data_IF_918764367995
#
_entry.id   IF_918764367995
#
_cell.length_a   1.000
_cell.length_b   1.000
_cell.length_c   1.000
_cell.angle_alpha   90.00
_cell.angle_beta   90.00
_cell.angle_gamma   90.00
#
_symmetry.space_group_name_H-M   'P 1'
#
loop_
_entity.id
_entity.type
_entity.pdbx_description
1 polymer ?
#
# COMPACT_ATOMS: atom_id res chain seq x y z
N UNK A 1 -29.91 1.28 5.31
CA UNK A 1 -28.71 0.78 5.08
C UNK A 1 -28.09 1.90 3.97
N UNK A 2 -26.98 1.91 3.88
CA UNK A 2 -26.09 3.50 2.52
C UNK A 2 -26.67 2.08 1.70
N UNK A 3 -27.43 3.48 0.65
CA UNK A 3 -27.25 2.90 -0.61
C UNK A 3 -26.01 3.92 -1.61
N UNK A 4 -25.36 2.93 -2.43
CA UNK A 4 -24.33 3.93 -2.60
C UNK A 4 -24.69 3.92 -4.18
N UNK A 5 -24.34 5.22 -4.73
CA UNK A 5 -24.61 5.73 -5.83
C UNK A 5 -23.41 5.44 -6.63
N UNK A 6 -22.92 4.55 -7.60
CA UNK A 6 -22.00 4.14 -8.50
C UNK A 6 -21.79 5.31 -9.39
N UNK A 7 -22.54 6.04 -9.77
CA UNK A 7 -22.67 6.84 -11.21
C UNK A 7 -22.76 8.14 -10.94
N UNK A 8 -22.09 8.70 -9.25
CA UNK A 8 -22.68 9.77 -8.29
C UNK A 8 -21.10 10.72 -9.28
N UNK A 9 -21.10 11.65 -8.63
CA UNK A 9 -20.08 12.63 -8.54
C UNK A 9 -18.65 11.85 -7.73
N UNK A 10 -17.46 11.84 -8.31
CA UNK A 10 -16.12 11.00 -7.56
C UNK A 10 -16.27 11.57 -6.31
N UNK A 11 -16.44 12.75 -5.84
CA UNK A 11 -16.75 13.11 -4.45
C UNK A 11 -18.07 12.41 -4.08
N UNK A 12 -18.61 12.82 -4.17
CA UNK A 12 -20.09 12.50 -3.59
C UNK A 12 -19.74 10.88 -3.33
N UNK A 13 -19.55 9.85 -4.39
CA UNK A 13 -19.11 8.44 -3.85
C UNK A 13 -18.07 8.98 -2.80
N UNK A 14 -16.83 9.25 -2.37
CA UNK A 14 -15.78 8.99 -2.06
C UNK A 14 -16.48 9.41 -0.57
N UNK A 15 -17.14 10.63 -0.33
CA UNK A 15 -18.40 11.08 0.90
C UNK A 15 -18.90 9.87 1.78
N UNK A 16 -19.46 9.23 0.62
CA UNK A 16 -20.48 8.33 1.01
C UNK A 16 -19.96 6.92 1.44
N UNK A 17 -18.58 6.94 1.09
CA UNK A 17 -17.84 5.60 1.55
C UNK A 17 -17.20 5.96 2.59
N UNK A 18 -16.43 7.26 2.79
CA UNK A 18 -15.80 7.95 4.23
C UNK A 18 -16.77 7.83 5.41
N UNK A 19 -18.54 7.91 5.06
CA UNK A 19 -19.62 7.91 5.93
C UNK A 19 -19.76 6.64 6.36
N UNK A 20 -19.07 5.57 5.87
CA UNK A 20 -19.44 4.36 6.32
C UNK A 20 -17.89 3.80 6.96
N UNK A 21 -18.33 3.82 8.55
CA UNK A 21 -17.08 3.58 9.56
C UNK A 21 -16.70 1.81 8.94
N UNK A 22 -15.19 1.70 8.60
CA UNK A 22 -14.80 0.46 8.47
C UNK A 22 -13.17 -0.11 8.89
N UNK A 23 -13.34 0.66 9.81
CA UNK A 23 -12.03 0.05 10.77
C UNK A 23 -11.32 -1.33 10.58
N UNK A 24 -10.02 -1.48 10.25
CA UNK A 24 -9.38 -3.42 9.71
C UNK A 24 -10.41 -4.19 11.16
N UNK A 25 -10.59 -5.21 10.22
CA UNK A 25 -11.73 -6.30 11.02
C UNK A 25 -13.25 -5.97 11.47
N UNK A 26 -13.48 -4.69 10.79
CA UNK A 26 -15.48 -4.40 11.18
C UNK A 26 -15.81 -3.65 9.79
N UNK A 27 -15.25 -4.05 8.50
CA UNK A 27 -15.86 -4.00 7.28
C UNK A 27 -16.89 -4.49 6.72
N UNK A 28 -17.74 -5.41 7.11
CA UNK A 28 -18.80 -5.09 6.93
C UNK A 28 -19.97 -4.92 5.85
N UNK A 29 -19.57 -3.56 6.55
CA UNK A 29 -20.60 -2.48 6.84
C UNK A 29 -20.55 -1.70 4.76
N UNK A 30 -19.31 -1.52 4.77
CA UNK A 30 -18.99 -1.16 3.70
C UNK A 30 -18.76 -2.20 2.54
N UNK A 31 -18.80 -3.31 2.80
CA UNK A 31 -18.40 -4.51 1.75
C UNK A 31 -19.75 -4.70 1.33
N UNK A 32 -20.56 -4.95 2.45
CA UNK A 32 -21.83 -5.01 1.93
C UNK A 32 -22.91 -4.14 0.94
N UNK A 33 -22.06 -2.79 1.16
CA UNK A 33 -23.19 -1.42 0.48
C UNK A 33 -22.21 -1.70 -1.25
N UNK A 34 -21.04 -1.83 -0.97
CA UNK A 34 -20.22 -1.99 -2.33
C UNK A 34 -20.77 -3.23 -3.42
N UNK A 35 -21.03 -4.49 -2.36
CA UNK A 35 -21.96 -5.59 -2.70
C UNK A 35 -22.87 -5.29 -3.88
N UNK A 36 -23.55 -4.73 -2.82
CA UNK A 36 -24.73 -4.27 -3.28
C UNK A 36 -25.47 -3.56 -4.63
N UNK A 37 -24.23 -2.44 -5.21
CA UNK A 37 -24.27 -2.16 -5.82
C UNK A 37 -23.06 -1.83 -7.44
N UNK A 38 -22.89 -2.86 -6.77
CA UNK A 38 -21.71 -3.61 -7.81
C UNK A 38 -22.74 -4.53 -8.18
N UNK A 39 -23.35 -5.54 -7.81
CA UNK A 39 -24.65 -6.34 -8.20
C UNK A 39 -25.72 -5.78 -8.90
N UNK A 40 -26.39 -4.53 -8.81
CA UNK A 40 -27.08 -3.60 -9.66
C UNK A 40 -26.65 -3.21 -10.90
N UNK A 41 -25.59 -3.79 -11.34
CA UNK A 41 -25.02 -3.51 -12.83
C UNK A 41 -25.15 -4.51 -13.34
N UNK A 42 -25.61 -4.96 -15.16
CA UNK A 42 -26.20 -5.34 -15.87
C UNK A 42 -25.16 -6.73 -15.99
N UNK A 43 -24.06 -6.17 -16.56
CA UNK A 43 -22.89 -7.05 -16.96
C UNK A 43 -21.59 -7.12 -16.10
N UNK A 44 -21.81 -7.02 -15.05
CA UNK A 44 -21.00 -7.18 -13.70
C UNK A 44 -20.89 -8.65 -12.94
N UNK A 45 -20.29 -9.60 -13.53
CA UNK A 45 -19.94 -10.60 -12.64
C UNK A 45 -19.19 -10.47 -10.44
N UNK A 46 -20.57 -10.53 -10.15
CA UNK A 46 -20.05 -10.20 -8.44
C UNK A 46 -19.74 -11.55 -7.35
N UNK A 47 -18.61 -11.37 -7.10
CA UNK A 47 -18.38 -12.32 -5.78
C UNK A 47 -17.57 -12.25 -4.56
N UNK A 48 -17.75 -12.83 -3.70
CA UNK A 48 -17.52 -12.32 -2.33
C UNK A 48 -17.20 -12.98 -1.59
N UNK A 49 -15.31 -12.78 -1.18
CA UNK A 49 -15.08 -13.81 0.02
C UNK A 49 -14.87 -12.80 1.09
N UNK A 50 -15.64 -13.27 2.29
CA UNK A 50 -14.95 -12.83 2.94
C UNK A 50 -15.36 -10.95 3.42
N UNK A 51 -15.05 -9.64 3.57
CA UNK A 51 -15.35 -8.59 3.34
C UNK A 51 -14.73 -8.57 1.85
N UNK A 52 -14.04 -9.10 1.30
CA UNK A 52 -13.96 -8.79 -0.06
C UNK A 52 -14.51 -8.71 -1.31
N UNK A 53 -14.95 -8.15 -1.95
CA UNK A 53 -16.04 -7.60 -2.88
C UNK A 53 -15.09 -7.62 -4.25
N UNK A 54 -15.50 -8.36 -5.00
CA UNK A 54 -15.05 -8.84 -6.70
C UNK A 54 -15.93 -8.72 -7.43
N UNK A 55 -15.32 -7.91 -8.61
CA UNK A 55 -16.87 -7.80 -9.49
C UNK A 55 -15.81 -7.65 -10.96
N UNK A 56 -16.51 -8.04 -12.00
CA UNK A 56 -15.46 -8.56 -13.23
C UNK A 56 -16.55 -8.89 -14.34
N UNK A 57 -16.18 -7.58 -15.64
CA UNK A 57 -16.68 -7.73 -16.75
C UNK A 57 -16.13 -8.92 -17.79
N UNK A 58 -17.28 -9.40 -18.72
CA UNK A 58 -16.39 -10.59 -19.34
C UNK A 58 -16.73 -10.19 -20.50
N UNK A 59 -16.20 -9.30 -21.43
CA UNK A 59 -16.82 -8.97 -22.58
C UNK A 59 -15.71 -9.89 -24.07
N UNK A 60 -14.98 -10.55 -23.38
CA UNK A 60 -13.60 -11.13 -24.21
C UNK A 60 -13.27 -10.20 -24.88
N UNK A 61 -12.64 -8.93 -24.39
CA UNK A 61 -11.43 -8.02 -25.19
C UNK A 61 -10.29 -8.53 -24.66
N UNK A 62 -9.26 -8.01 -25.43
CA UNK A 62 -7.85 -8.42 -25.94
C UNK A 62 -6.70 -8.37 -24.51
N UNK A 63 -7.41 -7.67 -23.90
CA UNK A 63 -6.83 -7.41 -22.30
C UNK A 63 -7.56 -6.95 -21.28
N UNK A 64 -7.40 -7.23 -19.83
CA UNK A 64 -7.82 -6.59 -18.71
C UNK A 64 -6.68 -5.94 -17.83
N UNK A 65 -7.46 -5.43 -17.02
CA UNK A 65 -7.62 -4.14 -16.51
C UNK A 65 -8.15 -4.89 -14.93
N UNK A 66 -6.70 -4.66 -14.09
CA UNK A 66 -7.35 -4.81 -12.91
C UNK A 66 -7.89 -3.48 -11.69
N UNK A 67 -8.35 -2.97 -11.54
CA UNK A 67 -8.48 -1.81 -10.50
C UNK A 67 -8.95 -2.48 -8.49
N UNK A 68 -7.79 -2.56 -8.02
CA UNK A 68 -7.91 -3.06 -6.27
C UNK A 68 -7.42 -1.27 -5.72
N UNK A 69 -8.01 -1.53 -4.38
CA UNK A 69 -7.90 -0.51 -3.25
C UNK A 69 -8.59 -1.38 -1.79
N UNK A 70 -8.08 -0.93 -1.07
CA UNK A 70 -8.82 -1.83 0.17
C UNK A 70 -9.75 -0.87 0.60
N UNK A 71 -10.40 -1.21 1.97
CA UNK A 71 -12.14 -0.85 1.97
C UNK A 71 -11.97 -0.56 3.62
N UNK A 72 -10.61 -1.29 4.21
CA UNK A 72 -10.50 -0.72 5.88
C UNK A 72 -9.62 0.68 5.97
N UNK A 73 -9.87 0.82 7.00
CA UNK A 73 -9.28 2.19 7.68
C UNK A 73 -8.44 1.83 8.68
N UNK A 74 -7.54 2.84 9.24
CA UNK A 74 -6.78 2.99 10.84
C UNK A 74 -7.87 3.05 11.61
N UNK A 75 -7.47 3.33 12.80
CA UNK A 75 -8.48 3.33 13.84
C UNK A 75 -8.97 4.68 13.74
N UNK A 76 -10.50 5.12 14.29
CA UNK A 76 -11.11 6.29 13.89
C UNK A 76 -10.52 7.06 15.38
N UNK A 77 -10.27 8.50 14.06
CA UNK A 77 -9.69 9.38 15.35
C UNK A 77 -10.64 10.67 15.08
N UNK A 78 -11.92 10.28 15.69
CA UNK A 78 -13.16 11.63 15.92
C UNK A 78 -13.23 12.03 14.59
N UNK A 79 -13.08 11.48 13.49
CA UNK A 79 -12.98 12.28 12.12
C UNK A 79 -13.52 11.50 10.98
N UNK A 80 -14.52 11.23 11.72
CA UNK A 80 -15.85 10.58 10.62
C UNK A 80 -16.88 11.26 11.64
N UNK A 81 -18.21 11.29 10.53
CA UNK A 81 -18.45 11.98 8.65
C UNK A 81 -17.71 13.02 8.21
N UNK A 82 -17.67 12.51 7.06
CA UNK A 82 -17.07 13.68 6.36
C UNK A 82 -17.41 15.08 6.33
N UNK A 83 -16.48 15.62 6.06
CA UNK A 83 -17.02 17.40 6.30
C UNK A 83 -15.84 17.57 5.00
N UNK A 84 -16.74 18.68 3.88
CA UNK A 84 -15.59 19.78 2.90
C UNK A 84 -15.48 20.68 3.67
N UNK A 85 -14.11 21.62 3.97
CA UNK A 85 -13.58 22.42 3.93
C UNK A 85 -12.80 23.50 2.76
N UNK A 86 -12.66 24.46 2.61
CA UNK A 86 -12.07 25.77 1.55
C UNK A 86 -10.85 25.78 1.86
N UNK A 87 -9.63 25.50 1.52
CA UNK A 87 -8.62 26.23 1.69
C UNK A 87 -8.17 27.68 2.02
N UNK A 88 -7.22 28.19 2.30
CA UNK A 88 -7.05 29.28 2.18
C UNK A 88 -6.82 30.17 0.70
N UNK A 89 -6.49 28.86 -0.02
CA UNK A 89 -5.91 29.19 -1.92
C UNK A 89 -7.16 28.99 -2.26
N UNK A 90 -8.51 28.87 -1.50
CA UNK A 90 -9.43 28.54 -2.38
C UNK A 90 -9.59 27.09 -2.67
N UNK A 91 -9.09 26.13 -2.50
CA UNK A 91 -9.14 24.47 -3.00
C UNK A 91 -10.31 23.72 -2.23
N UNK A 92 -11.60 23.36 -2.57
CA UNK A 92 -11.78 22.26 -1.50
C UNK A 92 -11.12 21.06 -1.66
N UNK A 93 -11.65 21.03 -0.14
CA UNK A 93 -10.64 19.47 0.85
C UNK A 93 -11.99 18.61 1.22
N UNK A 94 -11.55 17.31 1.17
CA UNK A 94 -13.20 16.46 1.49
C UNK A 94 -11.97 16.04 2.91
N UNK A 95 -12.25 15.77 3.96
CA UNK A 95 -11.25 15.92 5.24
C UNK A 95 -12.31 14.23 5.84
N UNK A 96 -11.57 13.34 6.10
CA UNK A 96 -12.63 12.11 6.86
C UNK A 96 -11.77 10.80 6.80
N UNK A 97 -11.80 9.68 7.75
CA UNK A 97 -10.89 8.43 7.95
C UNK A 97 -11.12 7.82 6.57
N UNK A 98 -9.86 7.06 6.00
CA UNK A 98 -9.82 6.59 4.69
C UNK A 98 -10.18 7.69 3.31
N UNK A 99 -10.34 9.57 3.61
CA UNK A 99 -10.56 10.24 2.79
C UNK A 99 -9.38 10.34 1.74
N UNK A 100 -8.09 10.27 1.68
CA UNK A 100 -6.59 9.36 1.46
C UNK A 100 -6.49 8.63 1.19
N UNK A 101 -6.40 7.48 2.18
CA UNK A 101 -5.99 5.84 2.14
C UNK A 101 -7.58 5.20 2.94
N UNK A 102 -7.57 4.40 1.46
CA UNK A 102 -7.58 5.10 0.77
C UNK A 102 -9.31 4.75 -0.49
N UNK A 103 -10.20 5.43 0.70
CA UNK A 103 -11.44 5.45 -0.07
C UNK A 103 -12.09 6.44 -1.26
N UNK A 104 -10.89 7.35 -1.56
CA UNK A 104 -10.80 8.18 -2.65
C UNK A 104 -10.63 7.26 -3.80
N UNK A 105 -9.61 7.00 -3.71
CA UNK A 105 -9.12 6.09 -5.03
C UNK A 105 -10.38 4.64 -5.11
N UNK A 106 -10.70 4.46 -4.26
CA UNK A 106 -11.56 2.86 -4.61
C UNK A 106 -13.25 3.50 -4.63
N UNK A 107 -13.35 5.05 -4.62
CA UNK A 107 -14.68 5.69 -5.14
C UNK A 107 -14.21 5.94 -6.84
N UNK A 108 -13.08 6.16 -7.27
CA UNK A 108 -12.59 6.58 -8.62
C UNK A 108 -12.92 5.08 -9.46
N UNK A 109 -11.87 4.02 -8.87
CA UNK A 109 -12.30 2.86 -9.40
C UNK A 109 -13.89 2.24 -9.14
N UNK A 110 -15.09 2.30 -8.43
CA UNK A 110 -15.79 1.99 -8.17
C UNK A 110 -16.39 2.62 -9.82
N UNK A 111 -16.02 4.12 -9.83
CA UNK A 111 -17.32 4.69 -10.47
C UNK A 111 -16.71 4.63 -12.06
N UNK A 112 -15.47 4.47 -12.05
CA UNK A 112 -15.28 4.05 -13.41
C UNK A 112 -15.94 2.45 -13.83
N UNK A 113 -15.43 1.56 -13.38
CA UNK A 113 -16.07 0.25 -13.22
C UNK A 113 -17.38 0.24 -13.62
N UNK A 114 -18.23 0.78 -13.00
CA UNK A 114 -19.63 1.02 -12.93
C UNK A 114 -20.23 1.55 -14.85
N UNK A 115 -19.37 2.57 -14.85
CA UNK A 115 -19.37 3.81 -15.69
C UNK A 115 -18.97 2.39 -17.52
N UNK A 116 -18.12 2.27 -17.22
CA UNK A 116 -17.54 1.03 -18.34
C UNK A 116 -17.81 -0.31 -18.43
N UNK A 117 -18.94 -0.75 -17.15
CA UNK A 117 -19.61 -2.43 -17.63
C UNK A 117 -20.53 -2.20 -18.11
N UNK A 118 -20.32 -1.93 -19.74
CA UNK A 118 -21.46 -2.42 -20.65
C UNK A 118 -20.61 -2.49 -21.97
N UNK A 119 -21.34 -3.56 -22.60
CA UNK A 119 -20.56 -3.71 -24.27
C UNK A 119 -20.09 -2.22 -24.76
N UNK A 120 -18.71 -2.46 -24.97
CA UNK A 120 -18.40 -1.49 -26.43
C UNK A 120 -17.98 -0.02 -25.42
N UNK A 121 -18.57 -0.16 -24.37
CA UNK A 121 -17.77 1.28 -23.56
C UNK A 121 -16.09 0.97 -23.15
N UNK A 122 -15.98 0.37 -22.59
CA UNK A 122 -14.37 -0.34 -22.20
C UNK A 122 -13.61 -0.49 -22.81
N UNK A 123 -12.05 -0.25 -22.99
CA UNK A 123 -11.18 -0.84 -24.47
C UNK A 123 -10.36 -2.18 -23.58
N UNK A 124 -10.56 -2.44 -22.35
CA UNK A 124 -10.14 -3.52 -21.35
C UNK A 124 -11.37 -4.13 -20.71
N UNK A 125 -11.20 -5.82 -20.88
CA UNK A 125 -11.81 -6.48 -19.71
C UNK A 125 -11.36 -5.61 -18.30
N UNK A 126 -12.36 -5.56 -17.31
CA UNK A 126 -12.42 -4.81 -16.34
C UNK A 126 -12.21 -5.83 -15.34
N UNK A 127 -11.78 -5.97 -13.96
CA UNK A 127 -12.06 -6.76 -12.82
C UNK A 127 -11.75 -5.58 -11.92
N UNK A 128 -12.60 -5.22 -10.74
CA UNK A 128 -12.71 -4.18 -9.70
C UNK A 128 -12.53 -5.27 -8.52
N UNK A 129 -11.84 -4.75 -7.49
CA UNK A 129 -11.12 -5.69 -6.34
C UNK A 129 -11.45 -4.84 -5.12
N UNK A 130 -12.45 -4.91 -4.07
CA UNK A 130 -12.72 -3.61 -3.13
C UNK A 130 -12.14 -5.03 -1.98
N UNK A 131 -11.05 -4.79 -1.19
CA UNK A 131 -10.45 -5.60 -0.56
C UNK A 131 -10.61 -5.61 1.35
N UNK A 132 -10.44 -6.29 2.30
CA UNK A 132 -10.50 -5.93 3.45
C UNK A 132 -8.75 -6.11 3.99
N UNK A 133 -8.65 -5.22 5.43
CA UNK A 133 -7.78 -5.69 6.24
C UNK A 133 -6.30 -5.56 5.21
N UNK A 134 -5.87 -4.78 5.08
CA UNK A 134 -4.69 -4.18 4.30
C UNK A 134 -3.80 -3.44 5.48
N UNK A 135 -4.68 -2.64 6.27
CA UNK A 135 -3.62 -1.81 7.32
C UNK A 135 -3.57 -2.87 8.42
N UNK A 136 -3.67 -4.01 8.45
CA UNK A 136 -3.28 -5.20 9.46
C UNK A 136 -2.18 -6.07 9.25
N UNK A 137 -2.14 -7.35 9.44
CA UNK A 137 -1.35 -8.29 9.43
C UNK A 137 -1.61 -8.86 7.80
N UNK A 138 -0.66 -9.17 7.60
CA UNK A 138 -0.84 -9.88 5.46
C UNK A 138 -1.97 -11.08 6.04
N UNK A 139 -2.02 -11.64 7.20
CA UNK A 139 -2.61 -12.97 6.88
C UNK A 139 -4.36 -12.77 7.10
N UNK A 140 -5.39 -11.47 7.35
CA UNK A 140 -5.61 -10.72 7.23
C UNK A 140 -6.59 -9.60 6.02
N UNK A 141 -5.22 -9.88 5.18
CA UNK A 141 -5.16 -9.23 3.61
C UNK A 141 -6.12 -9.65 2.42
N UNK A 142 -7.06 -9.05 2.24
CA UNK A 142 -8.10 -9.68 1.13
C UNK A 142 -7.17 -9.93 -0.12
N UNK A 143 -6.49 -9.54 -0.45
CA UNK A 143 -5.64 -9.39 -1.75
C UNK A 143 -4.57 -11.03 -1.30
N UNK A 144 -3.79 -10.74 -0.48
CA UNK A 144 -3.31 -12.27 0.15
C UNK A 144 -4.85 -13.45 0.12
N UNK A 145 -5.51 -13.29 0.40
CA UNK A 145 -6.09 -14.37 0.91
C UNK A 145 -6.76 -15.03 -0.72
N UNK A 146 -7.22 -13.94 -1.42
CA UNK A 146 -7.11 -13.98 -3.05
C UNK A 146 -6.32 -14.82 -4.05
N UNK A 147 -4.69 -14.43 -3.15
CA UNK A 147 -3.69 -15.01 -3.93
C UNK A 147 -3.46 -16.54 -3.67
N UNK A 148 -3.91 -16.42 -2.46
CA UNK A 148 -3.54 -18.01 -1.86
C UNK A 148 -4.94 -18.88 -2.25
N UNK A 149 -6.08 -18.32 -2.59
CA UNK A 149 -7.42 -19.34 -3.06
C UNK A 149 -7.87 -19.44 -4.32
N UNK A 150 -7.48 -18.39 -4.81
CA UNK A 150 -8.96 -17.68 -5.95
C UNK A 150 -7.70 -17.31 -6.92
N UNK A 151 -6.29 -17.13 -7.06
CA UNK A 151 -5.72 -16.09 -7.41
C UNK A 151 -5.99 -16.07 -9.29
N UNK A 152 -6.89 -16.97 -9.85
CA UNK A 152 -7.27 -16.53 -11.33
C UNK A 152 -8.32 -15.24 -11.00
N UNK A 153 -8.76 -14.54 -9.94
CA UNK A 153 -9.31 -13.06 -9.76
C UNK A 153 -8.44 -12.15 -10.18
N UNK A 154 -7.19 -12.37 -9.56
CA UNK A 154 -6.12 -11.40 -9.90
C UNK A 154 -4.90 -11.45 -11.39
N UNK A 155 -5.69 -12.02 -12.12
CA UNK A 155 -5.02 -12.20 -13.61
C UNK A 155 -5.30 -11.35 -14.27
N UNK A 156 -4.78 -10.52 -14.87
CA UNK A 156 -4.66 -9.21 -15.98
C UNK A 156 -2.90 -9.05 -16.53
N UNK A 157 -3.20 -7.84 -17.40
CA UNK A 157 -2.46 -7.37 -18.07
C UNK A 157 -1.51 -6.44 -17.38
N UNK A 158 -2.20 -5.72 -16.43
CA UNK A 158 -2.00 -4.34 -15.37
C UNK A 158 -3.25 -4.10 -14.15
N UNK A 159 -2.38 -4.15 -13.20
CA UNK A 159 -2.88 -4.22 -11.72
C UNK A 159 -3.14 -2.37 -11.74
N UNK A 160 -3.65 -1.71 -11.10
CA UNK A 160 -3.79 -0.31 -10.27
C UNK A 160 -4.44 -0.20 -9.06
N UNK A 161 -3.66 0.06 -8.07
CA UNK A 161 -3.93 0.04 -7.16
C UNK A 161 -4.39 1.47 -6.56
N UNK A 162 -5.76 1.53 -6.03
CA UNK A 162 -6.27 3.24 -5.56
C UNK A 162 -5.18 3.92 -4.76
N UNK A 163 -4.34 3.77 -4.14
CA UNK A 163 -3.57 4.21 -3.08
C UNK A 163 -3.31 5.88 -3.29
N UNK A 164 -2.93 6.31 -2.31
CA UNK A 164 -2.45 7.78 -2.65
C UNK A 164 -1.45 8.24 -3.37
N UNK A 165 -1.72 9.05 -4.22
CA UNK A 165 -0.17 9.13 -5.11
C UNK A 165 -0.07 10.64 -6.03
N UNK A 166 -0.83 11.29 -5.30
CA UNK A 166 -1.14 12.63 -5.78
C UNK A 166 -1.44 12.95 -7.29
N UNK A 167 -2.56 12.12 -7.53
CA UNK A 167 -2.88 11.81 -9.34
C UNK A 167 -2.06 11.88 -10.37
N UNK A 168 -0.52 11.19 -9.63
CA UNK A 168 0.31 10.89 -10.77
C UNK A 168 0.69 9.17 -10.88
N UNK A 169 0.82 8.29 -11.51
CA UNK A 169 1.40 6.97 -11.09
C UNK A 169 2.80 7.38 -10.54
N UNK A 170 2.51 5.94 -9.41
CA UNK A 170 3.66 5.75 -8.43
C UNK A 170 4.02 4.07 -8.63
N UNK A 171 5.43 4.06 -9.52
CA UNK A 171 5.12 2.65 -10.32
C UNK A 171 5.91 1.91 -9.13
N UNK A 172 5.80 0.30 -9.61
CA UNK A 172 6.13 -0.63 -8.77
C UNK A 172 6.36 0.18 -7.05
N UNK A 173 7.59 -0.44 -6.42
CA UNK A 173 7.44 -0.37 -4.96
C UNK A 173 8.88 -0.64 -4.27
N UNK A 174 9.51 -0.36 -3.16
CA UNK A 174 10.46 -0.54 -2.38
C UNK A 174 10.04 -2.28 -1.65
N UNK A 175 11.28 -2.89 -1.58
CA UNK A 175 11.22 -4.49 -0.60
C UNK A 175 11.03 -3.80 0.34
N UNK A 176 10.64 -4.25 1.44
CA UNK A 176 11.31 -4.42 3.16
C UNK A 176 11.94 -5.48 3.83
N UNK A 177 12.33 -5.36 4.54
CA UNK A 177 13.22 -5.94 5.75
C UNK A 177 12.72 -5.26 6.78
N UNK A 178 12.40 -6.31 8.16
CA UNK A 178 12.30 -5.89 9.24
C UNK A 178 13.17 -6.75 10.40
N UNK A 179 14.25 -6.66 10.70
CA UNK A 179 14.83 -7.60 11.40
C UNK A 179 15.04 -7.32 13.09
N UNK A 180 15.29 -8.16 14.57
CA UNK A 180 15.97 -7.93 15.46
C UNK A 180 17.09 -8.40 15.60
N UNK A 181 17.91 -8.01 15.85
CA UNK A 181 19.41 -8.21 16.55
C UNK A 181 19.41 -8.16 17.92
N UNK A 182 19.65 -9.41 18.46
CA UNK A 182 19.36 -9.74 19.70
C UNK A 182 20.81 -9.83 20.03
N UNK A 183 20.84 -9.61 22.05
CA UNK A 183 22.34 -9.13 22.12
C UNK A 183 21.83 -9.60 23.57
N UNK A 184 22.87 -11.27 24.20
CA UNK A 184 22.43 -11.71 25.51
C UNK A 184 23.66 -11.50 26.41
N UNK A 185 23.71 -11.31 28.16
CA UNK A 185 24.31 -10.46 29.00
C UNK A 185 24.40 -10.99 30.49
N UNK A 186 24.84 -10.77 30.89
CA UNK A 186 24.65 -10.83 32.59
C UNK A 186 24.44 -9.75 33.61
N UNK A 187 22.76 -10.02 33.97
CA UNK A 187 22.85 -8.63 35.29
C UNK A 187 23.28 -8.34 36.44
N UNK A 188 23.88 -7.17 36.48
CA UNK A 188 24.43 -6.67 37.66
C UNK A 188 24.34 -5.29 38.12
N UNK A 189 24.39 -4.63 39.14
CA UNK A 189 24.31 -3.31 39.85
C UNK A 189 25.69 -2.42 38.66
N UNK A 190 25.25 -1.61 38.13
CA UNK A 190 26.82 -0.70 38.01
C UNK A 190 27.44 -0.67 38.30
N UNK A 191 27.41 -0.36 40.04
CA UNK A 191 28.22 -0.26 40.64
C UNK A 191 29.02 -1.22 41.07
N UNK A 192 29.08 -2.57 39.75
CA UNK A 192 30.10 -4.09 40.27
C UNK A 192 30.08 -4.50 38.91
N UNK A 193 30.32 -3.54 37.95
CA UNK A 193 30.34 -4.25 36.29
C UNK A 193 30.99 -5.27 35.98
N UNK A 194 31.92 -5.36 36.91
CA UNK A 194 32.73 -6.63 36.53
C UNK A 194 32.14 -7.84 37.34
N UNK A 195 31.16 -7.88 37.45
CA UNK A 195 30.10 -9.25 38.41
C UNK A 195 29.18 -9.41 36.98
N UNK A 196 28.97 -8.49 35.57
CA UNK A 196 28.34 -8.92 34.85
C UNK A 196 28.67 -8.69 33.28
N UNK A 197 27.67 -9.25 32.41
CA UNK A 197 28.23 -7.93 30.84
C UNK A 197 27.30 -7.56 30.46
N UNK A 198 27.19 -6.11 30.00
CA UNK A 198 26.25 -5.67 29.14
C UNK A 198 25.94 -5.95 27.80
N UNK A 199 24.64 -6.36 27.68
CA UNK A 199 24.54 -6.66 26.59
C UNK A 199 24.17 -5.26 25.65
N UNK A 200 23.62 -4.15 25.92
CA UNK A 200 23.45 -3.24 25.15
C UNK A 200 25.42 -2.52 24.67
N UNK A 201 25.69 -2.61 25.34
CA UNK A 201 27.60 -2.82 25.00
C UNK A 201 27.52 -3.49 23.56
N UNK A 202 27.30 -4.65 23.52
CA UNK A 202 27.30 -5.94 22.50
C UNK A 202 27.09 -5.01 21.01
N UNK A 203 25.67 -4.31 21.07
CA UNK A 203 25.17 -3.68 19.98
C UNK A 203 26.23 -2.70 19.15
N UNK A 204 26.93 -2.21 20.09
CA UNK A 204 27.66 -0.78 19.29
C UNK A 204 28.38 -0.82 18.05
N UNK A 205 28.81 -2.47 17.91
CA UNK A 205 29.66 -2.23 16.56
C UNK A 205 28.35 -2.93 15.80
N UNK A 206 27.05 -3.08 15.76
CA UNK A 206 26.19 -3.07 14.55
C UNK A 206 25.76 -1.84 14.39
N UNK A 207 25.48 -1.00 15.63
CA UNK A 207 24.87 0.16 15.50
C UNK A 207 25.66 1.68 14.38
N UNK A 208 26.98 0.94 14.90
CA UNK A 208 28.00 2.34 14.08
C UNK A 208 28.64 1.68 12.75
N UNK A 209 28.14 0.77 12.56
CA UNK A 209 28.21 0.22 10.78
C UNK A 209 26.67 0.51 9.79
N UNK A 210 25.80 0.22 11.09
CA UNK A 210 24.33 1.23 10.18
C UNK A 210 24.24 2.28 10.18
N UNK A 211 24.72 3.38 10.61
CA UNK A 211 24.84 4.56 11.06
C UNK A 211 25.82 5.68 9.87
N UNK A 212 27.05 4.30 9.61
CA UNK A 212 27.93 4.91 8.18
C UNK A 212 27.53 3.95 6.93
N UNK A 213 26.19 3.40 6.77
CA UNK A 213 25.68 2.88 6.02
C UNK A 213 25.33 3.71 4.54
N UNK A 214 25.99 3.67 3.36
CA UNK A 214 25.34 4.40 2.94
C UNK A 214 24.68 3.91 1.48
N UNK A 215 23.40 4.50 1.38
CA UNK A 215 22.80 3.60 0.65
C UNK A 215 22.79 3.82 -0.73
N UNK A 216 22.29 3.20 -1.47
CA UNK A 216 21.92 3.58 -2.71
C UNK A 216 20.99 4.25 -3.82
N UNK A 217 20.98 4.49 -4.83
CA UNK A 217 19.73 4.82 -5.41
C UNK A 217 20.15 4.20 -6.72
N UNK A 218 18.75 3.48 -7.12
CA UNK A 218 18.95 3.13 -8.68
C UNK A 218 17.78 3.44 -9.24
N UNK A 219 18.29 3.70 -10.74
CA UNK A 219 17.46 4.14 -11.96
C UNK A 219 16.67 3.02 -12.77
N UNK A 220 15.65 2.56 -12.71
CA UNK A 220 14.92 1.30 -13.47
C UNK A 220 13.84 2.47 -14.07
N UNK A 221 13.48 1.75 -15.44
CA UNK A 221 12.39 2.52 -16.31
C UNK A 221 12.20 3.72 -15.80
N UNK A 222 12.87 4.63 -15.68
CA UNK A 222 13.51 6.44 -15.40
C UNK A 222 13.00 6.45 -13.93
N UNK A 223 12.22 5.86 -13.24
CA UNK A 223 12.28 5.83 -11.90
C UNK A 223 12.93 5.43 -10.70
N UNK A 224 13.88 6.56 -10.22
CA UNK A 224 14.98 6.77 -9.12
C UNK A 224 14.60 5.72 -7.75
N UNK A 225 14.73 4.64 -7.36
CA UNK A 225 14.56 4.23 -5.98
C UNK A 225 15.81 4.24 -4.96
N UNK A 226 14.68 4.91 -3.45
CA UNK A 226 16.71 5.50 -2.98
C UNK A 226 16.58 3.85 -2.05
N UNK A 227 17.66 3.13 -1.75
CA UNK A 227 17.37 2.60 -0.78
C UNK A 227 17.72 2.91 0.94
N UNK A 228 17.12 2.42 1.58
CA UNK A 228 17.41 2.91 3.11
C UNK A 228 17.86 1.93 4.38
N UNK A 229 18.36 2.35 5.13
CA UNK A 229 18.98 1.30 6.09
C UNK A 229 18.55 1.55 7.85
N UNK A 230 18.16 1.58 8.53
CA UNK A 230 18.02 2.45 9.78
C UNK A 230 17.75 0.97 10.99
N UNK A 231 17.70 1.70 11.95
CA UNK A 231 17.49 1.61 13.16
C UNK A 231 16.48 2.61 13.44
N UNK A 232 15.23 1.11 13.94
CA UNK A 232 13.85 2.05 14.21
C UNK A 232 13.69 2.09 15.74
N UNK A 233 14.02 0.88 16.16
CA UNK A 233 14.16 0.78 17.74
C UNK A 233 15.46 0.70 18.74
N UNK A 234 15.33 0.77 19.46
CA UNK A 234 16.44 0.21 20.72
C UNK A 234 15.54 0.10 22.19
N UNK A 235 16.12 -1.05 22.83
CA UNK A 235 15.36 -2.05 23.42
C UNK A 235 17.00 -2.44 24.68
N UNK A 236 16.11 -2.14 25.85
CA UNK A 236 17.04 -2.76 26.88
C UNK A 236 17.18 -2.09 27.98
N UNK A 237 16.20 -1.31 28.47
CA UNK A 237 16.10 -0.57 29.55
C UNK A 237 16.08 -1.04 30.88
N UNK A 238 16.66 -1.88 31.92
CA UNK A 238 16.03 -2.37 33.07
C UNK A 238 15.77 -1.43 34.48
N UNK A 239 16.78 -0.77 34.62
CA UNK A 239 16.96 0.08 35.89
C UNK A 239 18.18 1.04 35.33
N UNK A 240 18.01 2.17 36.41
CA UNK A 240 18.87 3.40 36.13
C UNK A 240 20.26 2.91 36.63
N UNK A 241 20.66 1.63 37.57
CA UNK A 241 21.76 1.56 37.94
C UNK A 241 21.80 -0.39 37.58
N UNK A 242 21.10 -0.64 36.51
CA UNK A 242 21.18 -2.42 36.48
C UNK A 242 21.89 -2.32 35.17
N UNK A 243 23.13 -3.25 34.85
CA UNK A 243 23.53 -3.66 33.74
C UNK A 243 22.38 -4.30 32.88
N UNK A 244 22.27 -4.00 31.78
CA UNK A 244 20.71 -5.25 30.83
C UNK A 244 21.83 -6.34 30.66
N UNK A 245 20.70 -7.07 30.73
CA UNK A 245 20.90 -9.21 30.12
C UNK A 245 20.34 -9.39 28.95
N UNK A 246 19.62 -8.37 28.49
CA UNK A 246 19.31 -8.84 27.29
C UNK A 246 19.39 -6.87 26.47
N UNK A 247 19.60 -7.19 25.43
CA UNK A 247 19.16 -5.59 24.25
C UNK A 247 19.11 -5.99 22.89
N UNK A 248 18.01 -5.24 22.19
CA UNK A 248 17.42 -5.54 20.76
C UNK A 248 17.70 -3.99 20.22
N UNK A 249 18.08 -4.41 19.05
CA UNK A 249 18.22 -3.32 17.70
C UNK A 249 16.99 -3.94 16.53
N UNK A 250 15.85 -2.95 16.62
CA UNK A 250 15.15 -3.09 15.61
C UNK A 250 15.37 -2.57 14.53
N UNK A 251 16.15 -3.10 13.28
CA UNK A 251 16.68 -2.87 12.24
C UNK A 251 15.38 -2.32 10.54
N UNK A 252 15.31 -1.81 10.03
CA UNK A 252 14.42 -1.56 8.87
C UNK A 252 15.39 -1.27 7.25
N UNK A 253 15.37 -2.24 6.74
CA UNK A 253 16.08 -2.51 5.73
C UNK A 253 15.25 -2.31 4.43
N UNK A 254 15.38 -0.41 3.51
CA UNK A 254 14.21 -1.18 2.35
C UNK A 254 15.10 -0.42 0.85
N UNK A 255 14.71 -1.44 0.28
CA UNK A 255 15.70 -2.07 -0.51
C UNK A 255 15.13 -1.86 -2.34
N UNK A 256 15.61 -1.79 -3.19
CA UNK A 256 15.17 -1.01 -4.23
C UNK A 256 14.85 -2.86 -5.04
N UNK A 257 13.74 -2.29 -5.89
CA UNK A 257 12.87 -3.68 -6.66
C UNK A 257 14.22 -4.44 -7.63
N UNK A 258 15.15 -4.56 -7.75
CA UNK A 258 16.15 -4.93 -8.75
C UNK A 258 16.90 -5.53 -8.02
N UNK A 259 16.40 -5.85 -6.50
CA UNK A 259 17.33 -7.09 -6.06
C UNK A 259 16.34 -8.41 -5.42
N UNK A 260 16.26 -9.20 -5.16
CA UNK A 260 15.49 -10.82 -4.54
C UNK A 260 15.59 -10.23 -3.21
N UNK A 261 14.15 -11.14 -2.69
CA UNK A 261 14.19 -11.43 -1.19
C UNK A 261 16.29 -11.57 -0.80
N UNK A 262 15.92 -12.68 -1.25
CA UNK A 262 17.53 -13.43 -0.71
C UNK A 262 19.16 -12.19 -1.30
N UNK A 263 19.01 -11.86 -2.27
CA UNK A 263 20.06 -11.11 -2.26
C UNK A 263 19.76 -9.73 -1.11
N UNK A 264 18.70 -9.25 -1.14
CA UNK A 264 18.28 -7.69 -0.10
C UNK A 264 18.95 -8.76 1.49
N UNK A 265 18.84 -9.60 1.50
CA UNK A 265 19.14 -10.54 3.13
C UNK A 265 20.65 -10.57 3.27
N UNK A 266 21.14 -11.24 1.87
CA UNK A 266 22.33 -11.75 1.98
C UNK A 266 23.55 -10.14 2.32
N UNK A 267 22.71 -9.01 1.66
CA UNK A 267 23.66 -8.00 1.52
C UNK A 267 23.19 -7.00 3.13
N UNK A 268 22.00 -7.37 3.69
CA UNK A 268 21.95 -7.21 5.34
C UNK A 268 22.48 -7.85 6.05
N UNK A 269 23.04 -9.19 5.97
CA UNK A 269 23.61 -9.84 6.71
C UNK A 269 25.20 -9.67 6.73
N UNK A 270 25.51 -8.94 5.53
CA UNK A 270 26.96 -8.57 5.10
C UNK A 270 27.27 -7.27 5.59
N UNK A 271 26.38 -6.28 5.82
CA UNK A 271 26.35 -5.00 5.96
C UNK A 271 26.48 -5.26 7.80
N UNK A 272 25.15 -5.89 8.32
CA UNK A 272 25.41 -5.85 10.23
C UNK A 272 26.40 -6.98 10.23
N UNK A 273 27.22 -7.57 9.68
CA UNK A 273 28.59 -8.84 10.36
C UNK A 273 28.34 -8.69 11.55
N UNK A 274 27.44 -9.42 11.60
CA UNK A 274 27.10 -9.89 13.39
C UNK A 274 28.52 -10.83 13.97
N UNK A 275 28.83 -10.38 15.60
CA UNK A 275 29.85 -10.79 16.12
C UNK A 275 29.60 -12.30 16.63
N UNK A 276 29.60 -12.83 17.27
CA UNK A 276 29.99 -14.09 17.77
C UNK A 276 28.80 -13.35 19.13
N UNK A 277 27.94 -13.89 19.69
CA UNK A 277 26.48 -14.19 20.59
C UNK A 277 25.64 -13.28 20.39
N UNK A 278 25.79 -12.66 19.51
CA UNK A 278 24.69 -11.84 18.67
C UNK A 278 23.68 -12.43 17.67
N UNK A 279 22.27 -12.50 17.84
CA UNK A 279 21.45 -13.25 17.42
C UNK A 279 20.88 -12.14 16.37
N UNK A 280 20.40 -13.12 14.78
CA UNK A 280 19.66 -12.08 14.07
C UNK A 280 17.94 -12.94 13.47
N UNK A 281 17.04 -12.47 13.98
CA UNK A 281 15.75 -12.63 13.85
C UNK A 281 15.14 -12.04 12.84
N UNK A 282 14.59 -12.84 11.87
CA UNK A 282 13.94 -12.27 10.44
C UNK A 282 12.30 -12.00 11.67
N UNK A 283 11.89 -10.65 11.38
CA UNK A 283 10.36 -10.55 11.41
C UNK A 283 9.54 -10.34 10.68
N UNK A 284 10.12 -9.54 9.78
CA UNK A 284 9.04 -9.02 8.09
C UNK A 284 9.85 -8.62 7.03
N UNK A 285 9.39 -9.68 5.95
CA UNK A 285 10.26 -9.71 5.05
C UNK A 285 8.81 -9.58 3.34
N UNK A 286 9.38 -8.78 3.06
CA UNK A 286 8.55 -8.57 1.53
C UNK A 286 9.48 -8.16 0.16
N UNK A 287 9.39 -8.66 -0.45
CA UNK A 287 9.40 -8.52 -1.73
C UNK A 287 9.52 -7.11 -2.24
N UNK A 288 10.50 -6.16 -3.34
CA UNK A 288 9.62 -5.20 -3.72
C UNK A 288 9.02 -5.55 -5.24
N UNK A 289 8.83 -4.13 -6.07
CA UNK A 289 7.68 -4.74 -7.15
C UNK A 289 8.94 -4.01 -8.37
N UNK A 290 8.88 -4.51 -9.69
CA UNK A 290 9.53 -3.24 -10.41
C UNK A 290 8.40 -2.67 -11.36
N UNK A 291 8.94 -0.98 -11.46
CA UNK A 291 8.05 -0.11 -12.55
C UNK A 291 7.06 -0.93 -13.07
N UNK A 292 7.29 -1.86 -14.06
CA UNK A 292 6.15 -2.39 -15.00
C UNK A 292 5.30 -1.76 -16.04
N UNK A 293 6.07 -0.14 -15.98
CA UNK A 293 5.84 1.02 -17.24
C UNK A 293 5.98 0.16 -18.99
N UNK A 294 7.22 -0.58 -19.12
CA UNK A 294 7.20 -0.64 -20.00
C UNK A 294 6.00 -2.38 -20.59
N UNK A 295 5.07 -2.25 -20.06
CA UNK A 295 4.21 -3.12 -20.57
C UNK A 295 3.22 -2.12 -21.39
N UNK A 296 2.64 -2.59 -22.64
CA UNK A 296 1.93 -1.73 -23.64
C UNK A 296 0.51 -1.55 -23.15
N UNK A 297 0.12 -1.93 -22.00
CA UNK A 297 -0.87 -1.57 -21.95
C UNK A 297 -0.82 -0.44 -20.59
N UNK A 298 -0.03 -0.46 -19.86
CA UNK A 298 0.81 0.85 -18.83
C UNK A 298 0.85 1.87 -19.84
N UNK A 299 1.47 1.91 -21.19
CA UNK A 299 1.41 3.18 -21.88
C UNK A 299 0.52 4.13 -22.03
N UNK A 300 -1.03 3.70 -22.04
CA UNK A 300 -1.95 4.16 -22.23
C UNK A 300 -2.59 4.94 -21.33
N UNK A 301 -2.31 4.63 -19.82
CA UNK A 301 -2.52 5.52 -18.46
C UNK A 301 -1.12 6.42 -18.67
N UNK A 302 -0.02 5.80 -18.81
CA UNK A 302 0.83 6.81 -18.42
C UNK A 302 0.71 8.20 -19.47
N UNK A 303 0.09 8.05 -20.78
CA UNK A 303 -0.04 8.90 -21.88
C UNK A 303 -1.60 9.40 -20.46
N UNK A 304 -2.61 8.83 -20.14
CA UNK A 304 -3.89 9.45 -19.39
C UNK A 304 -3.20 10.42 -18.65
N UNK A 305 -2.36 10.20 -17.73
CA UNK A 305 -1.33 10.91 -16.76
C UNK A 305 -0.26 11.87 -17.36
N UNK A 306 -0.49 12.45 -18.29
CA UNK A 306 0.76 13.53 -19.50
C UNK A 306 2.27 13.09 -18.84
N UNK A 307 2.37 11.75 -19.07
CA UNK A 307 4.05 11.38 -18.67
C UNK A 307 3.73 11.51 -17.01
N UNK A 308 3.17 12.11 -15.90
CA UNK A 308 3.94 12.20 -14.84
C UNK A 308 3.92 10.84 -13.86
N UNK A 309 4.69 10.51 -13.86
CA UNK A 309 5.01 9.01 -12.77
C UNK A 309 6.89 9.24 -12.03
N UNK A 310 6.92 8.72 -10.72
CA UNK A 310 7.91 8.87 -10.36
C UNK A 310 7.79 7.20 -8.88
N UNK A 311 9.18 6.90 -9.01
CA UNK A 311 9.09 5.68 -8.26
C UNK A 311 8.20 5.82 -6.82
N UNK A 312 7.95 4.46 -6.82
CA UNK A 312 7.33 4.15 -4.74
C UNK A 312 8.07 4.08 -3.98
N UNK A 313 8.15 4.28 -2.45
CA UNK A 313 9.30 4.27 -1.87
C UNK A 313 8.56 3.74 -0.88
N UNK A 314 7.36 2.98 0.11
CA UNK A 314 6.30 2.87 0.44
C UNK A 314 6.24 1.67 0.12
N UNK A 315 6.54 0.47 0.55
CA UNK A 315 5.53 -1.20 0.60
C UNK A 315 4.15 -0.74 -0.31
N UNK A 316 3.76 -1.87 -0.59
CA UNK A 316 1.83 -1.69 -1.20
C UNK A 316 1.65 -3.03 -2.08
N UNK A 317 0.73 -3.37 -1.95
CA UNK A 317 -0.03 -4.92 -2.70
C UNK A 317 0.14 -4.73 -4.01
N UNK A 318 0.85 -3.94 -4.95
CA UNK A 318 1.53 -3.82 -6.22
C UNK A 318 2.30 -5.15 -6.63
N UNK A 319 3.19 -5.86 -5.13
CA UNK A 319 4.19 -6.00 -4.92
C UNK A 319 3.92 -7.83 -5.05
N UNK A 320 2.09 -8.08 -4.52
CA UNK A 320 1.82 -9.18 -4.78
C UNK A 320 1.34 -9.61 -6.65
N UNK A 321 0.54 -8.24 -6.94
CA UNK A 321 0.57 -8.21 -8.39
C UNK A 321 2.15 -9.21 -9.12
N UNK A 322 3.01 -8.08 -8.53
CA UNK A 322 4.10 -8.50 -9.03
C UNK A 322 4.48 -9.56 -9.14
N UNK A 323 4.66 -10.46 -8.17
CA UNK A 323 4.76 -12.02 -7.61
C UNK A 323 3.98 -12.69 -8.57
N UNK A 324 2.78 -12.45 -9.05
CA UNK A 324 1.99 -13.46 -9.90
C UNK A 324 2.57 -12.71 -11.23
N UNK A 325 3.36 -12.08 -12.03
CA UNK A 325 3.60 -11.60 -13.00
C UNK A 325 2.85 -10.35 -13.51
N UNK A 326 1.88 -10.08 -13.00
CA UNK A 326 1.19 -8.86 -13.03
C UNK A 326 1.95 -7.64 -12.87
N UNK A 327 2.18 -6.60 -13.88
CA UNK A 327 2.79 -5.53 -13.77
C UNK A 327 1.40 -4.90 -13.03
N UNK A 328 2.35 -3.77 -11.71
CA UNK A 328 1.49 -2.88 -11.24
C UNK A 328 1.91 -2.03 -10.71
N UNK A 329 0.80 -0.62 -10.69
CA UNK A 329 1.33 0.67 -10.15
C UNK A 329 0.19 0.86 -9.47
N UNK A 330 0.93 2.42 -8.09
CA UNK A 330 -0.48 2.85 -7.71
C UNK A 330 -0.81 4.17 -8.14
N UNK A 331 -2.02 3.95 -8.55
CA UNK A 331 -2.67 5.63 -8.93
C UNK A 331 -3.65 5.83 -8.23
N UNK A 332 -3.92 6.83 -7.21
CA UNK A 332 -4.82 7.72 -6.94
C UNK A 332 -4.81 8.79 -6.56
N UNK A 333 -5.69 9.58 -6.10
CA UNK A 333 -5.67 10.72 -5.31
C UNK A 333 -5.11 11.36 -4.16
N UNK A 334 -5.00 12.18 -3.46
CA UNK A 334 -4.19 12.87 -2.05
C UNK A 334 -2.71 12.37 -2.15
N UNK A 335 -2.23 13.24 -0.90
CA UNK A 335 -0.75 13.15 -1.05
C UNK A 335 -1.03 12.19 0.43
N UNK A 336 -0.02 11.05 0.48
CA UNK A 336 0.28 10.41 1.37
C UNK A 336 0.31 10.50 2.53
N UNK A 337 1.01 11.61 2.64
CA UNK A 337 1.53 12.37 4.26
C UNK A 337 0.62 12.92 5.04
N UNK A 338 -1.11 12.17 4.43
CA UNK A 338 -2.06 12.71 5.92
C UNK A 338 -2.64 11.38 5.70
N UNK A 339 -2.21 10.57 5.29
CA UNK A 339 -2.85 8.67 5.85
C UNK A 339 -2.36 8.77 7.05
N UNK A 340 -3.09 7.80 7.91
CA UNK A 340 -3.45 7.62 9.32
C UNK A 340 -2.83 9.08 10.73
N UNK A 341 -3.64 10.06 9.94
CA UNK A 341 -3.37 11.16 10.36
C UNK A 341 -4.98 11.60 10.95
N UNK A 342 -5.57 12.05 12.45
CA UNK A 342 -6.72 12.66 12.71
C UNK A 342 -7.01 13.77 11.76
N UNK A 343 -6.28 14.49 10.99
CA UNK A 343 -6.46 15.56 9.59
C UNK A 343 -6.41 14.69 8.12
N UNK A 344 -6.65 13.99 8.11
CA UNK A 344 -7.03 12.85 6.99
C UNK A 344 -7.88 13.93 5.91
N UNK A 345 -7.13 13.41 4.81
CA UNK A 345 -7.56 14.54 3.73
C UNK A 345 -7.08 14.25 2.67
N UNK A 346 -8.04 14.73 1.57
CA UNK A 346 -7.85 14.93 0.04
C UNK A 346 -8.19 15.29 -0.68
N UNK A 347 -7.83 16.24 -1.76
CA UNK A 347 -8.20 17.67 -2.91
C UNK A 347 -9.17 17.09 -3.25
N UNK A 348 -10.32 18.00 -3.55
CA UNK A 348 -11.31 17.25 -4.05
C UNK A 348 -11.23 17.13 -5.88
N UNK A 349 -10.40 18.66 -6.31
CA UNK A 349 -9.71 18.43 -7.81
C UNK A 349 -9.11 17.40 -8.28
N UNK A 350 -8.12 16.42 -7.25
CA UNK A 350 -7.35 15.19 -7.54
C UNK A 350 -8.34 14.00 -7.68
N UNK A 351 -9.46 14.09 -6.64
CA UNK A 351 -10.18 12.94 -6.83
C UNK A 351 -10.76 13.06 -8.19
N UNK A 352 -11.92 14.63 -8.78
CA UNK A 352 -11.72 14.20 -10.23
C UNK A 352 -10.96 14.16 -11.19
N UNK A 353 -9.76 14.88 -10.90
CA UNK A 353 -8.63 14.29 -11.57
C UNK A 353 -8.25 13.01 -12.43
N UNK A 354 -8.40 11.91 -10.90
CA UNK A 354 -8.12 10.47 -11.04
C UNK A 354 -9.31 10.17 -11.91
N UNK A 355 -10.33 10.08 -11.58
CA UNK A 355 -11.71 9.92 -11.70
C UNK A 355 -11.35 10.00 -13.75
N UNK A 356 -10.93 11.40 -14.21
CA UNK A 356 -11.58 11.55 -15.59
C UNK A 356 -10.41 10.34 -16.03
N UNK A 357 -8.96 10.87 -15.63
CA UNK A 357 -8.06 10.21 -16.59
C UNK A 357 -8.00 8.62 -16.26
N UNK A 358 -8.39 7.83 -15.05
CA UNK A 358 -9.11 6.45 -15.50
C UNK A 358 -9.90 6.36 -16.61
N UNK A 359 -10.90 7.09 -16.98
CA UNK A 359 -11.62 7.01 -17.61
C UNK A 359 -11.19 7.81 -19.03
N UNK A 360 -10.79 8.12 -19.19
CA UNK A 360 -9.66 8.30 -20.74
C UNK A 360 -9.03 7.42 -20.84
N UNK A 361 -8.09 6.71 -19.54
CA UNK A 361 -7.17 5.20 -20.26
C UNK A 361 -8.11 4.37 -20.54
N UNK A 362 -9.62 3.61 -19.71
CA UNK A 362 -10.19 2.45 -19.44
C UNK A 362 -11.35 2.53 -20.70
N UNK A 363 -12.02 3.45 -21.55
CA UNK A 363 -12.38 3.90 -22.35
C UNK A 363 -12.12 3.44 -23.72
N UNK A 364 -12.83 2.35 -24.56
CA UNK A 364 -13.02 2.56 -25.89
C UNK A 364 -12.81 3.82 -26.70
N UNK A 365 -11.92 3.75 -27.67
CA UNK A 365 -12.20 4.86 -28.85
C UNK A 365 -13.19 5.11 -29.24
N UNK A 366 -14.01 6.22 -29.21
CA UNK A 366 -15.12 6.68 -29.97
C UNK A 366 -14.93 6.49 -31.76
N UNK A 367 -15.30 6.30 -32.77
CA UNK A 367 -15.56 5.33 -33.71
C UNK A 367 -16.18 6.99 -34.05
#
# INVERSE_FOLDING_TARGET
MTSLDLFADPVDLTAALVDIESPSHHEEAIADAIERALRDLEHAEVQRFGNTVVARTNFGLDSRVVLAGHIDTVPLADNTPHRLTSSLTGETILHGCGSVDMKSGMACYLGAFARLAQPGKAAHDLTVIAYEGEEVATKYNGLYLLERDHSELLEGDIALLGEPSGAMIEAGCQGTIRVFVDAHGTRAHSARAWLGHNAAHDLAGVLSRIAAYEPRSVLIDDCEYREGLNVVGLEGFVATNTLPDHARLIVNFRFAPDRSVEEAKAHLEEVLALEDGLELIYDDVAAGALPGLGNPVAAGLVKAVGGNFRAKFGWTDVARFSSLGVPAVNFGPGDPGYAHKPEEQCPVDEIRQVSAQLLEYLSAESE
#
